data_IF_450490512660
#
_entry.id   IF_450490512660
#
_cell.length_a   1.000
_cell.length_b   1.000
_cell.length_c   1.000
_cell.angle_alpha   90.00
_cell.angle_beta   90.00
_cell.angle_gamma   90.00
#
_symmetry.space_group_name_H-M   'P 1'
#
loop_
_entity.id
_entity.type
_entity.pdbx_description
1 polymer ?
#
# COMPACT_ATOMS: atom_id res chain seq x y z
N UNK A 1 9.89 14.95 9.65
CA UNK A 1 10.45 15.64 8.47
C UNK A 1 11.77 15.29 8.75
N UNK A 2 12.49 15.14 7.38
CA UNK A 2 13.74 15.19 7.27
C UNK A 2 14.23 16.67 6.82
N UNK A 3 15.26 17.23 7.68
CA UNK A 3 16.20 18.30 7.67
C UNK A 3 17.43 18.35 6.77
N UNK A 4 17.06 19.50 5.80
CA UNK A 4 18.36 19.73 5.19
C UNK A 4 19.77 19.60 5.48
N UNK A 5 20.70 18.95 4.93
CA UNK A 5 22.33 18.83 5.20
C UNK A 5 22.38 20.25 5.10
N UNK A 6 23.31 20.81 6.73
CA UNK A 6 23.50 22.36 6.57
C UNK A 6 24.83 22.25 5.54
N UNK A 7 25.01 23.58 4.92
CA UNK A 7 26.75 23.50 4.07
C UNK A 7 27.70 23.65 4.59
N UNK A 8 28.10 22.89 5.54
CA UNK A 8 29.03 22.95 6.43
C UNK A 8 29.02 21.25 6.78
N UNK A 9 28.40 20.57 5.79
CA UNK A 9 28.22 19.16 5.80
C UNK A 9 29.16 19.03 4.53
N UNK A 10 28.31 19.70 3.94
CA UNK A 10 29.34 20.10 1.91
C UNK A 10 30.67 20.41 2.23
N UNK A 11 31.10 21.18 2.82
CA UNK A 11 32.04 22.10 2.99
C UNK A 11 33.57 21.36 3.65
N UNK A 12 33.38 20.31 3.20
CA UNK A 12 34.46 19.15 3.63
C UNK A 12 35.47 18.71 2.48
N UNK A 13 36.13 17.86 2.67
CA UNK A 13 36.93 16.90 1.66
C UNK A 13 35.92 16.09 1.14
N UNK A 14 36.06 15.76 -0.72
CA UNK A 14 34.83 15.57 -1.35
C UNK A 14 34.49 14.12 -1.15
N UNK A 15 35.78 13.26 -0.94
CA UNK A 15 36.23 11.71 -0.31
C UNK A 15 35.25 11.44 0.72
N UNK A 16 35.18 12.37 1.88
CA UNK A 16 34.60 12.18 3.14
C UNK A 16 33.06 12.14 2.57
N UNK A 17 32.45 13.91 2.09
CA UNK A 17 31.32 13.69 1.71
C UNK A 17 31.13 13.04 0.82
N UNK A 18 31.51 11.95 0.36
CA UNK A 18 30.74 11.49 -0.82
C UNK A 18 30.81 9.76 0.44
N UNK A 19 31.28 9.66 0.90
CA UNK A 19 31.00 8.05 1.80
C UNK A 19 30.30 8.80 2.95
N UNK A 20 29.98 10.20 3.28
CA UNK A 20 28.85 10.05 4.42
C UNK A 20 27.68 10.35 3.22
N UNK A 21 27.68 10.72 1.92
CA UNK A 21 26.40 11.09 1.90
C UNK A 21 25.44 9.33 1.64
N UNK A 22 26.12 8.01 1.56
CA UNK A 22 25.61 6.90 1.35
C UNK A 22 24.72 6.83 2.07
N UNK A 23 23.67 6.49 2.73
CA UNK A 23 22.45 6.17 3.50
C UNK A 23 21.58 7.60 3.70
N UNK A 24 22.26 8.73 3.10
CA UNK A 24 21.29 9.64 3.20
C UNK A 24 20.13 9.44 2.36
N UNK A 25 19.33 10.55 2.41
CA UNK A 25 18.25 10.77 1.30
C UNK A 25 18.10 11.70 0.53
N UNK A 26 18.22 11.68 -0.97
CA UNK A 26 17.77 12.87 -1.66
C UNK A 26 16.42 12.72 -1.60
N UNK A 27 15.59 13.73 -1.82
CA UNK A 27 13.92 14.46 -1.50
C UNK A 27 14.17 14.94 -2.81
N UNK A 28 12.51 15.35 -3.18
CA UNK A 28 12.59 16.44 -4.33
C UNK A 28 11.00 16.62 -4.22
N UNK A 29 10.19 17.92 -3.90
CA UNK A 29 8.98 17.65 -3.57
C UNK A 29 8.69 17.91 -5.07
N UNK A 30 7.43 17.79 -5.38
CA UNK A 30 6.59 17.99 -7.03
C UNK A 30 4.97 18.36 -6.38
N UNK A 31 4.74 18.85 -7.70
CA UNK A 31 3.10 19.13 -7.22
C UNK A 31 2.26 18.22 -7.13
N UNK A 32 2.61 16.94 -7.12
CA UNK A 32 2.18 15.37 -7.60
C UNK A 32 2.25 14.64 -6.37
N UNK A 33 3.25 15.48 -5.25
CA UNK A 33 3.67 14.66 -4.27
C UNK A 33 5.16 14.61 -3.95
N UNK A 34 6.11 14.14 -2.97
CA UNK A 34 7.02 14.01 -2.80
C UNK A 34 8.26 12.71 -3.36
N UNK A 35 8.86 13.09 -3.94
CA UNK A 35 10.17 11.60 -4.23
C UNK A 35 10.98 11.62 -3.66
N UNK A 36 11.56 10.40 -2.55
CA UNK A 36 11.95 10.07 -1.91
C UNK A 36 13.01 8.97 -2.23
N UNK A 37 14.49 8.33 -2.74
CA UNK A 37 15.29 7.85 -1.94
C UNK A 37 16.47 7.80 -1.61
N UNK A 38 17.20 7.09 -0.96
CA UNK A 38 18.39 6.70 -0.21
C UNK A 38 19.51 6.32 -1.13
N UNK A 39 20.63 7.04 -0.66
CA UNK A 39 21.73 7.18 -1.53
C UNK A 39 22.88 6.02 -1.20
N UNK A 40 23.11 5.20 -2.43
CA UNK A 40 23.65 3.79 -2.20
C UNK A 40 24.57 3.90 -3.11
N UNK A 41 24.69 5.18 -3.92
CA UNK A 41 26.15 4.81 -4.55
C UNK A 41 26.78 6.48 -4.80
N UNK A 42 27.91 6.25 -4.75
CA UNK A 42 27.83 8.22 -5.48
C UNK A 42 29.81 8.16 -5.51
N UNK A 43 30.23 9.54 -6.41
CA UNK A 43 31.02 8.72 -7.02
C UNK A 43 31.87 10.12 -6.69
N UNK A 44 33.14 10.43 -6.20
CA UNK A 44 34.03 11.82 -5.74
C UNK A 44 35.02 12.20 -6.97
N UNK A 45 34.83 13.63 -7.32
CA UNK A 45 35.55 13.76 -8.16
C UNK A 45 36.50 15.29 -7.94
N UNK A 46 37.38 15.65 -8.05
CA UNK A 46 38.02 16.80 -7.34
C UNK A 46 38.37 17.55 -8.96
N UNK A 47 39.95 18.22 -8.52
CA UNK A 47 40.03 19.54 -9.74
C UNK A 47 40.97 18.90 -10.61
N UNK A 48 42.10 20.00 -10.98
CA UNK A 48 42.56 19.47 -12.46
C UNK A 48 43.50 18.28 -11.72
N UNK A 49 43.76 17.45 -11.33
CA UNK A 49 44.70 16.05 -10.71
C UNK A 49 43.74 15.29 -11.15
N UNK A 50 42.66 15.69 -11.25
CA UNK A 50 41.58 14.20 -11.60
C UNK A 50 40.94 13.97 -13.02
N UNK A 51 41.61 13.65 -13.95
CA UNK A 51 41.26 13.20 -15.06
C UNK A 51 39.73 12.84 -15.71
N UNK A 52 38.95 12.24 -14.39
CA UNK A 52 37.88 11.60 -14.39
C UNK A 52 36.75 13.08 -14.45
N UNK A 53 37.16 14.30 -13.80
CA UNK A 53 36.53 15.51 -13.17
C UNK A 53 36.31 16.57 -14.43
N UNK A 54 34.72 16.72 -14.61
CA UNK A 54 35.15 17.79 -15.48
C UNK A 54 35.29 19.35 -14.74
N UNK A 55 36.35 19.26 -13.85
CA UNK A 55 37.37 20.42 -13.56
C UNK A 55 38.49 19.92 -14.24
N UNK A 56 39.12 18.71 -14.27
CA UNK A 56 40.63 18.62 -15.00
C UNK A 56 41.29 19.79 -15.93
N UNK A 57 40.28 20.13 -16.58
CA UNK A 57 40.83 21.30 -17.67
C UNK A 57 41.06 22.70 -17.11
N UNK A 58 40.63 22.50 -15.34
CA UNK A 58 40.43 23.74 -15.22
C UNK A 58 39.41 24.97 -15.37
N UNK A 59 39.19 26.01 -14.78
CA UNK A 59 38.24 26.82 -14.78
C UNK A 59 37.16 27.14 -15.97
N UNK A 60 36.77 26.32 -16.34
CA UNK A 60 35.78 26.79 -17.50
C UNK A 60 34.77 27.47 -17.25
N UNK A 61 33.88 27.41 -18.28
CA UNK A 61 32.35 28.52 -17.26
C UNK A 61 31.79 27.32 -17.29
N UNK A 62 32.10 26.03 -17.70
CA UNK A 62 31.11 25.29 -17.43
C UNK A 62 31.10 24.42 -16.30
N UNK A 63 32.89 24.40 -15.74
CA UNK A 63 33.23 23.92 -14.98
C UNK A 63 33.12 24.64 -13.59
N UNK A 64 33.11 25.71 -13.99
CA UNK A 64 33.25 26.85 -12.74
C UNK A 64 32.56 26.63 -11.15
N UNK A 65 31.43 25.97 -11.99
CA UNK A 65 30.30 25.74 -10.72
C UNK A 65 31.05 24.81 -9.28
N UNK A 66 31.69 24.31 -10.14
CA UNK A 66 32.79 23.05 -8.83
C UNK A 66 33.63 24.00 -7.64
N UNK A 67 33.98 25.45 -8.19
CA UNK A 67 34.65 25.87 -7.42
C UNK A 67 34.24 27.03 -6.37
N UNK A 68 32.38 26.87 -6.70
CA UNK A 68 31.60 27.43 -5.79
C UNK A 68 30.92 27.51 -4.49
N UNK A 69 29.65 27.02 -4.01
CA UNK A 69 29.43 27.33 -2.92
C UNK A 69 29.07 26.10 -3.01
N UNK A 70 29.70 25.28 -1.50
CA UNK A 70 29.44 23.59 -1.11
C UNK A 70 27.88 23.58 -1.01
N UNK A 71 27.40 22.62 -1.83
CA UNK A 71 26.37 22.29 -1.13
C UNK A 71 25.05 22.48 -2.24
N UNK A 72 25.88 22.80 -3.58
CA UNK A 72 24.97 23.66 -4.85
C UNK A 72 24.82 22.32 -5.12
N UNK A 73 23.45 22.04 -6.00
CA UNK A 73 23.19 21.47 -7.04
C UNK A 73 23.69 21.26 -8.03
N UNK A 74 24.62 21.13 -8.67
CA UNK A 74 25.06 20.77 -10.16
C UNK A 74 24.93 19.56 -10.91
N UNK A 75 23.96 20.27 -12.16
CA UNK A 75 22.87 19.24 -12.65
C UNK A 75 23.78 19.85 -14.40
N UNK A 76 24.00 18.80 -15.13
CA UNK A 76 24.47 18.90 -16.36
C UNK A 76 24.54 17.91 -17.46
N UNK A 77 24.17 18.19 -19.21
CA UNK A 77 24.07 17.46 -19.53
C UNK A 77 25.23 16.40 -20.26
N UNK A 78 25.49 15.27 -20.14
CA UNK A 78 26.84 14.63 -21.06
C UNK A 78 26.08 13.63 -21.80
N UNK A 79 26.91 13.65 -23.37
CA UNK A 79 27.00 12.95 -24.46
C UNK A 79 25.54 13.55 -25.29
N UNK A 80 24.94 14.48 -24.55
CA UNK A 80 24.02 15.12 -25.30
C UNK A 80 22.39 14.24 -24.71
N UNK A 81 22.46 13.20 -24.10
CA UNK A 81 21.77 11.88 -23.41
C UNK A 81 20.93 11.85 -21.83
N UNK A 82 22.21 12.28 -21.06
CA UNK A 82 22.21 11.84 -19.43
C UNK A 82 22.42 13.17 -18.84
N UNK A 83 21.74 13.67 -18.23
CA UNK A 83 22.00 14.58 -17.07
C UNK A 83 22.39 13.56 -15.86
N UNK A 84 23.58 14.66 -15.40
CA UNK A 84 24.17 13.96 -14.00
C UNK A 84 23.75 14.79 -13.02
N UNK A 85 23.35 13.85 -12.09
CA UNK A 85 23.35 14.93 -10.51
C UNK A 85 24.78 15.50 -9.57
N UNK A 86 25.36 16.17 -9.39
CA UNK A 86 26.40 16.31 -8.88
C UNK A 86 26.32 17.40 -7.64
N UNK A 87 26.69 16.88 -6.15
CA UNK A 87 26.67 18.12 -5.09
C UNK A 87 27.92 19.11 -4.82
N UNK A 88 28.13 20.28 -5.03
CA UNK A 88 29.63 20.85 -5.04
C UNK A 88 30.01 20.60 -3.02
N UNK A 89 31.27 20.31 -3.18
CA UNK A 89 31.94 19.97 -1.86
C UNK A 89 33.20 20.96 -2.02
N UNK A 90 34.04 21.02 -0.69
CA UNK A 90 35.32 21.56 -0.97
C UNK A 90 34.73 23.01 0.03
N UNK A 91 35.80 24.27 0.12
CA UNK A 91 35.70 25.01 0.77
C UNK A 91 35.38 26.08 -0.86
N UNK A 92 34.90 27.07 -0.90
CA UNK A 92 34.80 27.77 -2.38
C UNK A 92 36.45 28.23 -2.46
N UNK A 93 36.11 28.41 -3.62
CA UNK A 93 37.72 28.74 -4.59
C UNK A 93 38.70 27.27 -4.41
N UNK A 94 38.39 26.12 -4.48
CA UNK A 94 38.77 24.44 -4.34
C UNK A 94 37.54 23.92 -5.12
N UNK A 95 38.44 23.10 -6.26
CA UNK A 95 37.15 22.52 -7.06
C UNK A 95 37.31 20.88 -6.26
N UNK A 96 35.54 20.71 -6.28
CA UNK A 96 34.71 19.31 -5.57
C UNK A 96 33.51 19.55 -5.99
N UNK A 97 32.90 17.90 -6.81
CA UNK A 97 32.02 17.96 -6.35
C UNK A 97 31.66 16.08 -6.41
N UNK A 98 31.10 15.51 -5.65
CA UNK A 98 30.38 14.08 -5.16
C UNK A 98 28.70 14.00 -6.54
N UNK A 99 29.30 13.27 -7.36
CA UNK A 99 28.04 12.77 -8.51
C UNK A 99 27.02 11.73 -7.60
N UNK A 100 25.65 11.83 -7.45
CA UNK A 100 25.51 10.86 -6.80
C UNK A 100 25.09 9.63 -8.43
N UNK A 101 25.36 8.41 -8.03
CA UNK A 101 25.25 7.31 -9.27
C UNK A 101 24.05 6.42 -9.39
N UNK A 102 23.58 6.29 -8.18
CA UNK A 102 22.37 5.90 -7.22
C UNK A 102 21.63 5.40 -6.36
N UNK A 103 20.23 5.07 -6.17
CA UNK A 103 19.73 5.76 -5.58
C UNK A 103 18.68 4.33 -4.76
N UNK A 104 18.81 3.79 -4.05
CA UNK A 104 17.51 3.17 -3.04
C UNK A 104 15.92 3.49 -3.59
N UNK A 105 15.26 3.73 -3.86
CA UNK A 105 14.00 3.90 -4.51
C UNK A 105 13.06 4.10 -2.87
N UNK A 106 12.78 4.53 -2.28
CA UNK A 106 11.75 4.76 -1.33
C UNK A 106 9.97 5.61 -0.79
N UNK A 107 10.15 6.04 -1.72
CA UNK A 107 8.92 7.08 -1.78
C UNK A 107 8.82 7.76 -3.29
N UNK A 108 7.46 7.79 -3.67
CA UNK A 108 7.23 8.17 -4.98
C UNK A 108 7.22 7.86 -6.46
N UNK A 109 7.57 5.88 -6.09
CA UNK A 109 8.10 5.10 -7.09
C UNK A 109 6.95 5.00 -8.70
N UNK A 110 5.98 5.46 -8.64
CA UNK A 110 5.25 5.78 -9.74
C UNK A 110 5.31 6.66 -10.49
N UNK A 111 5.50 8.09 -9.50
CA UNK A 111 6.19 9.22 -10.57
C UNK A 111 7.49 9.34 -10.63
N UNK A 112 8.57 8.56 -10.27
CA UNK A 112 9.69 8.07 -10.86
C UNK A 112 9.70 7.57 -11.86
N UNK A 113 8.99 6.71 -12.54
CA UNK A 113 8.62 5.34 -13.39
C UNK A 113 8.01 6.04 -14.58
N UNK A 114 7.46 7.13 -14.32
CA UNK A 114 6.22 8.26 -15.17
C UNK A 114 7.53 8.87 -15.71
N UNK A 115 7.96 9.67 -14.46
CA UNK A 115 9.13 11.13 -15.16
C UNK A 115 10.48 10.18 -15.97
N UNK A 116 10.29 8.46 -16.01
CA UNK A 116 11.89 7.94 -16.58
C UNK A 116 11.14 7.04 -17.87
N UNK A 117 9.76 7.24 -17.97
CA UNK A 117 9.21 6.55 -19.12
C UNK A 117 9.48 5.40 -19.30
N UNK A 118 9.47 4.72 -18.28
CA UNK A 118 9.36 3.19 -18.13
C UNK A 118 8.33 2.46 -18.98
N UNK A 119 8.07 1.64 -20.01
CA UNK A 119 6.65 1.79 -20.51
C UNK A 119 6.14 0.35 -19.80
N UNK A 120 4.68 0.65 -19.32
CA UNK A 120 3.73 -0.15 -18.91
C UNK A 120 4.32 -0.91 -17.31
N UNK A 121 3.08 -0.28 -16.40
CA UNK A 121 3.43 -0.91 -14.83
C UNK A 121 3.38 -2.47 -15.01
N UNK A 122 2.48 -3.01 -15.47
CA UNK A 122 2.35 -4.64 -15.43
C UNK A 122 1.65 -4.73 -17.07
N UNK A 123 2.21 -6.23 -17.33
CA UNK A 123 0.93 -6.30 -18.79
C UNK A 123 -0.45 -6.74 -18.39
N UNK A 124 -0.88 -6.18 -19.50
CA UNK A 124 -2.41 -6.20 -19.40
C UNK A 124 -3.55 -6.27 -20.62
N UNK A 125 -4.59 -6.33 -20.43
CA UNK A 125 -5.36 -6.99 -21.78
C UNK A 125 -6.56 -5.70 -21.01
N UNK A 126 -7.65 -5.26 -22.51
CA UNK A 126 -8.64 -4.05 -21.72
C UNK A 126 -9.92 -5.02 -22.69
N UNK A 127 -10.86 -5.84 -21.31
CA UNK A 127 -11.99 -6.66 -21.90
C UNK A 127 -13.40 -5.40 -21.51
N UNK A 128 -14.31 -5.57 -22.76
CA UNK A 128 -15.69 -5.09 -22.91
C UNK A 128 -16.19 -6.30 -21.21
N UNK A 129 -16.81 -5.24 -20.35
CA UNK A 129 -17.40 -6.31 -19.37
C UNK A 129 -18.96 -6.49 -19.10
N UNK A 130 -19.22 -7.54 -18.41
CA UNK A 130 -20.39 -7.74 -18.08
C UNK A 130 -20.78 -8.08 -16.47
N UNK A 131 -19.95 -7.73 -15.79
CA UNK A 131 -19.92 -7.65 -14.81
C UNK A 131 -21.15 -6.77 -13.59
N UNK A 132 -21.71 -7.34 -12.90
CA UNK A 132 -22.65 -6.61 -12.28
C UNK A 132 -21.75 -6.35 -10.95
N UNK A 133 -22.45 -5.12 -10.55
CA UNK A 133 -22.18 -4.70 -9.04
C UNK A 133 -23.16 -5.99 -8.42
N UNK A 134 -22.81 -6.12 -6.96
CA UNK A 134 -23.24 -7.57 -6.60
C UNK A 134 -23.34 -7.16 -4.98
N UNK A 135 -23.99 -8.28 -4.44
CA UNK A 135 -24.32 -7.65 -2.54
C UNK A 135 -23.10 -9.14 -3.09
N UNK A 136 -22.58 -9.69 -1.53
CA UNK A 136 -22.03 -10.80 -0.82
C UNK A 136 -22.60 -12.00 -1.43
N UNK A 137 -21.72 -12.59 -1.91
CA UNK A 137 -21.84 -14.07 -1.94
C UNK A 137 -22.34 -15.17 -1.44
N UNK A 138 -23.65 -15.83 -1.61
CA UNK A 138 -24.24 -16.59 -0.58
C UNK A 138 -23.27 -17.50 0.38
N UNK A 139 -22.87 -17.69 1.43
CA UNK A 139 -22.14 -18.62 1.98
C UNK A 139 -21.80 -18.25 4.03
N UNK A 140 -21.06 -18.64 4.48
CA UNK A 140 -20.67 -18.18 5.98
C UNK A 140 -20.26 -16.66 5.76
N UNK A 141 -21.20 -15.97 6.52
CA UNK A 141 -20.71 -14.39 6.30
C UNK A 141 -20.84 -14.52 8.25
N UNK A 142 -19.81 -13.28 8.72
CA UNK A 142 -19.47 -12.94 9.79
C UNK A 142 -19.69 -11.26 9.64
N UNK A 143 -19.35 -10.71 8.71
CA UNK A 143 -19.82 -9.24 8.20
C UNK A 143 -21.32 -8.91 8.41
N UNK A 144 -21.92 -7.63 9.87
CA UNK A 144 -23.41 -8.04 9.41
C UNK A 144 -23.15 -6.26 8.38
N UNK A 145 -22.67 -5.71 8.18
CA UNK A 145 -22.73 -4.50 7.19
C UNK A 145 -22.98 -5.19 5.57
N UNK A 146 -23.73 -4.34 5.25
CA UNK A 146 -24.42 -5.03 3.46
C UNK A 146 -23.21 -3.52 2.82
N UNK A 147 -22.95 -4.66 1.85
CA UNK A 147 -22.31 -3.61 0.68
C UNK A 147 -22.49 -4.05 -0.90
N UNK A 148 -22.20 -3.05 -2.04
CA UNK A 148 -22.27 -3.58 -3.24
C UNK A 148 -20.95 -3.63 -3.46
N UNK A 149 -20.62 -4.65 -3.74
CA UNK A 149 -19.33 -5.00 -4.12
C UNK A 149 -18.94 -4.57 -6.12
N UNK A 150 -17.16 -3.82 -6.12
CA UNK A 150 -17.65 -3.72 -7.31
C UNK A 150 -15.40 -4.14 -7.63
N UNK A 151 -15.55 -4.42 -8.52
CA UNK A 151 -14.69 -5.12 -8.74
C UNK A 151 -13.83 -4.39 -10.42
N UNK A 152 -12.85 -3.59 -10.78
CA UNK A 152 -12.72 -3.12 -11.76
C UNK A 152 -11.37 -4.24 -12.41
N UNK A 153 -10.82 -4.57 -11.90
CA UNK A 153 -9.60 -5.49 -11.93
C UNK A 153 -9.67 -7.33 -12.00
N UNK A 154 -9.34 -7.92 -12.57
CA UNK A 154 -8.57 -9.37 -12.53
C UNK A 154 -7.70 -9.52 -12.24
N UNK A 155 -6.40 -9.87 -11.29
CA UNK A 155 -5.15 -9.69 -10.90
C UNK A 155 -4.52 -8.28 -10.23
N UNK A 156 -3.42 -8.35 -9.87
CA UNK A 156 -3.20 -6.84 -8.45
C UNK A 156 -2.01 -7.20 -8.41
N UNK A 157 -1.53 -5.82 -8.85
CA UNK A 157 0.34 -5.16 -9.26
C UNK A 157 1.05 -5.32 -7.52
N UNK A 158 0.18 -5.41 -6.54
CA UNK A 158 0.72 -5.49 -5.64
C UNK A 158 1.83 -6.46 -4.87
N UNK A 159 0.97 -7.75 -5.68
CA UNK A 159 1.52 -9.12 -5.62
C UNK A 159 2.61 -9.68 -4.05
N UNK A 160 1.45 -9.58 -3.46
CA UNK A 160 1.29 -10.60 -2.27
C UNK A 160 1.11 -11.99 -2.74
N UNK A 161 2.37 -12.70 -1.97
CA UNK A 161 2.28 -14.31 -2.67
C UNK A 161 1.06 -14.86 -2.01
N UNK A 162 0.66 -14.41 -1.05
CA UNK A 162 -0.54 -15.00 0.14
C UNK A 162 -1.83 -14.69 -0.42
N UNK A 163 -2.32 -13.84 -1.19
CA UNK A 163 -3.37 -13.62 -2.29
C UNK A 163 -4.06 -14.64 -2.28
N UNK A 164 -5.50 -14.67 -1.54
CA UNK A 164 -6.81 -15.48 -1.61
C UNK A 164 -7.18 -15.63 -3.08
N UNK A 165 -7.30 -14.15 -3.84
CA UNK A 165 -7.89 -14.51 -5.56
C UNK A 165 -6.50 -15.22 -6.31
N UNK A 166 -5.93 -15.15 -5.87
CA UNK A 166 -4.82 -16.43 -6.44
C UNK A 166 -4.86 -18.02 -6.77
N UNK A 167 -6.26 -17.91 -5.65
CA UNK A 167 -6.89 -19.36 -6.19
C UNK A 167 -7.97 -19.29 -7.08
N UNK A 168 -8.50 -17.97 -7.68
CA UNK A 168 -9.85 -17.84 -8.26
C UNK A 168 -9.92 -18.32 -9.92
N UNK A 169 -10.72 -19.08 -10.18
CA UNK A 169 -10.55 -19.02 -11.46
C UNK A 169 -11.16 -17.94 -12.69
N UNK A 170 -10.61 -18.39 -13.92
CA UNK A 170 -10.63 -17.08 -14.84
C UNK A 170 -9.66 -16.27 -15.08
N UNK A 171 -9.92 -15.18 -15.21
CA UNK A 171 -9.11 -13.85 -15.38
C UNK A 171 -8.17 -13.71 -14.18
N UNK A 172 -8.76 -13.90 -12.67
CA UNK A 172 -7.77 -14.71 -12.28
C UNK A 172 -6.33 -15.42 -12.05
N UNK A 173 -7.11 -16.90 -12.93
CA UNK A 173 -6.12 -17.85 -13.16
C UNK A 173 -5.21 -17.39 -14.57
N UNK A 174 -5.72 -16.14 -15.53
CA UNK A 174 -5.00 -15.78 -16.41
C UNK A 174 -3.74 -14.86 -15.93
N UNK A 175 -3.99 -14.29 -14.97
CA UNK A 175 -2.84 -13.89 -13.93
C UNK A 175 -2.01 -14.92 -13.34
N UNK A 176 -2.23 -15.35 -12.92
CA UNK A 176 -1.53 -16.08 -12.04
C UNK A 176 -0.42 -17.43 -12.95
N UNK A 177 -1.18 -17.58 -14.30
CA UNK A 177 0.11 -18.48 -15.04
C UNK A 177 0.62 -17.52 -15.92
N UNK A 178 0.20 -15.66 -17.01
CA UNK A 178 0.86 -15.43 -18.06
C UNK A 178 1.12 -13.55 -16.57
N UNK A 179 0.82 -13.58 -15.64
CA UNK A 179 0.84 -12.28 -15.67
C UNK A 179 0.24 -10.91 -16.11
N UNK A 180 -0.92 -11.67 -16.47
CA UNK A 180 -1.44 -10.47 -17.65
C UNK A 180 -2.66 -10.56 -16.60
N UNK A 181 -2.85 -8.86 -16.00
CA UNK A 181 -3.98 -7.92 -15.61
C UNK A 181 -4.99 -7.94 -16.35
N UNK A 182 -6.41 -8.30 -15.90
CA UNK A 182 -7.39 -7.93 -17.06
C UNK A 182 -8.49 -6.87 -16.42
N UNK A 183 -8.31 -5.86 -17.43
CA UNK A 183 -9.18 -4.53 -17.06
C UNK A 183 -10.33 -4.34 -17.72
N UNK A 184 -11.45 -4.37 -16.74
CA UNK A 184 -12.59 -4.27 -16.96
C UNK A 184 -12.93 -2.50 -17.92
N UNK A 185 -12.98 -2.89 -19.13
CA UNK A 185 -13.03 -1.07 -19.52
C UNK A 185 -14.15 -0.76 -19.84
N UNK A 186 -13.57 0.94 -19.16
CA UNK A 186 -15.24 1.77 -19.02
C UNK A 186 -16.08 1.58 -17.75
N UNK A 187 -15.42 0.55 -16.99
CA UNK A 187 -16.44 -0.49 -15.44
C UNK A 187 -17.14 0.97 -15.22
N UNK A 188 -16.58 1.99 -14.89
CA UNK A 188 -17.28 3.07 -14.00
C UNK A 188 -18.86 3.42 -15.26
N UNK A 189 -18.76 3.77 -16.45
CA UNK A 189 -19.98 3.86 -16.92
C UNK A 189 -21.25 2.15 -16.96
N UNK A 190 -20.28 0.93 -16.46
CA UNK A 190 -21.44 0.27 -16.16
C UNK A 190 -22.39 0.04 -15.12
N UNK A 191 -21.16 0.63 -14.40
CA UNK A 191 -21.46 0.88 -12.68
C UNK A 191 -22.49 1.91 -12.62
N UNK A 192 -22.24 3.10 -13.08
CA UNK A 192 -23.47 4.55 -13.29
C UNK A 192 -24.43 3.75 -13.84
N UNK A 193 -25.34 3.21 -14.93
CA UNK A 193 -25.73 2.80 -15.13
C UNK A 193 -26.74 1.54 -14.44
N UNK A 194 -25.94 0.72 -13.26
CA UNK A 194 -26.45 0.03 -12.63
C UNK A 194 -26.95 0.58 -11.39
N UNK A 195 -26.31 1.47 -10.78
CA UNK A 195 -26.70 2.04 -9.91
C UNK A 195 -28.12 3.12 -9.92
N UNK A 196 -28.32 3.63 -11.51
CA UNK A 196 -29.32 4.25 -11.79
C UNK A 196 -30.47 3.84 -12.29
N UNK A 197 -30.33 2.16 -12.26
CA UNK A 197 -31.45 1.56 -12.04
C UNK A 197 -31.88 0.78 -10.49
N UNK A 198 -31.47 1.39 -9.52
CA UNK A 198 -31.87 0.55 -8.37
C UNK A 198 -32.42 1.79 -7.17
N UNK A 199 -33.76 1.79 -6.97
CA UNK A 199 -33.88 2.43 -6.00
C UNK A 199 -33.37 2.61 -4.43
N UNK A 200 -32.88 1.19 -3.70
CA UNK A 200 -31.78 0.99 -2.61
C UNK A 200 -30.51 0.91 -3.18
N UNK A 201 -29.88 1.34 -1.81
CA UNK A 201 -28.54 1.55 -2.46
C UNK A 201 -27.92 1.02 -0.78
N UNK A 202 -27.01 0.26 -0.70
CA UNK A 202 -26.17 0.23 0.95
C UNK A 202 -24.15 0.95 0.25
N UNK A 203 -23.49 0.55 1.33
CA UNK A 203 -22.29 1.12 0.96
C UNK A 203 -21.88 0.47 -0.38
N UNK A 204 -20.90 1.14 -1.17
CA UNK A 204 -20.05 0.68 -2.40
C UNK A 204 -18.69 -0.10 -1.50
N UNK A 205 -18.40 -1.39 -2.10
CA UNK A 205 -16.86 -1.54 -1.47
C UNK A 205 -16.06 -1.91 -2.69
N UNK A 206 -15.24 -0.81 -3.05
CA UNK A 206 -14.15 -1.35 -4.26
C UNK A 206 -12.63 -1.79 -3.90
N UNK A 207 -13.34 -3.15 -5.10
CA UNK A 207 -11.97 -3.58 -5.43
C UNK A 207 -11.95 -4.96 -4.16
N UNK A 208 -12.74 -5.61 -3.49
CA UNK A 208 -12.97 -6.36 -2.14
C UNK A 208 -11.53 -7.36 -2.51
N UNK A 209 -11.33 -7.95 -3.56
CA UNK A 209 -10.33 -8.61 -4.46
C UNK A 209 -9.48 -8.84 -5.04
N UNK A 210 -8.73 -7.06 -5.48
CA UNK A 210 -7.88 -6.53 -5.72
C UNK A 210 -7.44 -5.67 -5.53
N UNK A 211 -6.33 -4.80 -5.35
CA UNK A 211 -5.89 -3.24 -4.52
C UNK A 211 -6.81 -1.91 -5.80
N UNK A 212 -7.18 -1.16 -5.47
CA UNK A 212 -7.94 -0.15 -6.06
C UNK A 212 -6.94 0.80 -6.38
N UNK A 213 -5.70 0.59 -6.00
CA UNK A 213 -4.46 1.77 -6.22
C UNK A 213 -3.47 1.03 -6.56
N UNK A 214 -3.54 0.09 -7.07
CA UNK A 214 -2.42 -0.90 -7.93
C UNK A 214 -1.94 0.04 -8.64
N UNK A 215 -0.75 -0.35 -8.98
CA UNK A 215 0.30 0.77 -9.95
C UNK A 215 0.05 0.78 -11.55
N UNK A 216 -1.06 -0.26 -12.06
CA UNK A 216 -1.89 -0.36 -13.23
C UNK A 216 -3.30 0.70 -12.97
N UNK A 217 -3.50 0.72 -12.16
CA UNK A 217 -5.12 2.16 -12.33
C UNK A 217 -4.70 3.21 -12.29
N UNK A 218 -2.85 4.16 -12.26
CA UNK A 218 -2.61 5.22 -12.65
C UNK A 218 -2.39 5.40 -13.92
N UNK A 219 -2.88 4.19 -15.01
CA UNK A 219 -2.88 4.59 -16.41
C UNK A 219 -4.87 4.35 -16.82
N UNK A 220 -5.52 3.99 -15.88
CA UNK A 220 -7.00 3.79 -16.26
C UNK A 220 -7.80 4.71 -15.42
N UNK A 221 -7.05 5.14 -14.15
CA UNK A 221 -7.94 5.87 -12.81
C UNK A 221 -9.16 5.11 -12.57
N UNK A 222 -10.08 3.62 -13.19
CA UNK A 222 -11.33 3.47 -12.80
C UNK A 222 -11.69 3.83 -11.45
N UNK A 223 -10.40 3.50 -10.63
CA UNK A 223 -11.32 3.86 -8.88
C UNK A 223 -11.40 4.95 -8.64
N UNK A 224 -11.02 6.40 -9.52
CA UNK A 224 -11.64 7.28 -8.91
C UNK A 224 -12.73 7.30 -9.78
N UNK A 225 -12.47 7.13 -11.17
CA UNK A 225 -13.96 7.75 -12.05
C UNK A 225 -15.34 6.84 -10.89
N UNK A 226 -14.69 5.60 -10.64
CA UNK A 226 -16.39 4.63 -9.60
C UNK A 226 -16.32 5.48 -8.39
N UNK A 227 -15.50 5.71 -7.68
CA UNK A 227 -15.94 6.93 -6.45
C UNK A 227 -16.49 8.09 -7.01
N UNK A 228 -16.15 8.70 -8.05
CA UNK A 228 -16.69 9.85 -8.27
C UNK A 228 -18.30 9.46 -8.91
N UNK A 229 -18.96 8.62 -9.41
CA UNK A 229 -20.09 7.87 -9.68
C UNK A 229 -20.66 7.54 -8.58
N UNK A 230 -19.97 7.09 -7.66
CA UNK A 230 -20.78 6.99 -5.86
C UNK A 230 -21.04 8.20 -5.76
N UNK A 231 -20.26 9.26 -5.35
CA UNK A 231 -20.08 10.34 -4.77
C UNK A 231 -21.01 11.49 -5.47
N UNK A 232 -21.02 11.15 -6.57
CA UNK A 232 -22.41 12.03 -7.37
C UNK A 232 -23.58 11.78 -7.08
N UNK A 233 -23.94 10.64 -7.13
CA UNK A 233 -24.98 10.45 -6.33
C UNK A 233 -25.42 10.51 -4.98
N UNK A 234 -24.63 10.60 -4.08
CA UNK A 234 -24.64 10.18 -2.91
C UNK A 234 -24.72 9.17 -1.97
N UNK A 235 -24.32 8.09 -2.85
CA UNK A 235 -23.87 6.75 -2.25
C UNK A 235 -22.77 6.62 -1.48
N UNK A 236 -22.51 6.29 -0.07
CA UNK A 236 -21.38 5.68 0.43
C UNK A 236 -20.21 5.08 -0.27
N UNK A 237 -18.96 5.56 -0.35
CA UNK A 237 -17.93 3.85 -0.91
C UNK A 237 -16.94 4.19 0.40
N UNK A 238 -16.59 2.68 0.02
CA UNK A 238 -15.36 2.35 0.66
C UNK A 238 -14.06 1.59 -0.21
N UNK A 239 -12.76 2.01 0.81
CA UNK A 239 -12.24 0.94 -0.02
C UNK A 239 -11.06 0.51 0.30
N UNK A 240 -10.51 -0.79 0.59
CA UNK A 240 -9.06 -0.93 1.68
C UNK A 240 -7.79 -1.09 0.24
N UNK A 241 -6.80 -0.56 0.73
CA UNK A 241 -5.49 -0.20 0.16
C UNK A 241 -4.40 -1.05 0.79
N UNK A 242 -3.22 -1.53 0.54
CA UNK A 242 -1.79 -1.49 0.18
C UNK A 242 -0.81 -0.74 -0.39
N UNK A 243 -1.45 0.23 -0.56
CA UNK A 243 -0.79 1.20 -1.82
C UNK A 243 -0.83 2.97 -1.11
N UNK A 244 -0.58 3.77 -2.10
CA UNK A 244 -0.55 5.37 -1.94
C UNK A 244 -2.15 5.51 -2.12
N UNK A 245 -2.78 6.75 -1.72
CA UNK A 245 -3.82 6.80 -1.73
C UNK A 245 -3.75 7.89 -2.38
N UNK A 246 -4.72 8.09 -3.35
CA UNK A 246 -4.22 9.44 -4.41
C UNK A 246 -5.02 10.98 -3.62
N UNK A 247 -4.50 12.04 -3.88
CA UNK A 247 -4.83 13.09 -3.03
C UNK A 247 -6.32 13.18 -3.59
N UNK A 248 -6.53 13.00 -4.82
CA UNK A 248 -8.19 13.47 -5.57
C UNK A 248 -9.12 12.59 -4.58
N UNK A 249 -8.38 10.70 -4.20
CA UNK A 249 -9.51 10.60 -3.97
C UNK A 249 -10.58 11.14 -2.75
N UNK A 250 -9.03 11.26 -1.82
CA UNK A 250 -9.24 12.04 -0.59
C UNK A 250 -10.44 13.19 -0.50
N UNK A 251 -10.14 13.81 -1.69
CA UNK A 251 -10.62 15.14 -1.80
C UNK A 251 -12.11 14.72 -2.42
N UNK A 252 -12.59 13.88 -3.33
CA UNK A 252 -13.67 13.03 -3.68
C UNK A 252 -14.84 12.52 -2.30
N UNK A 253 -13.64 11.91 -1.32
CA UNK A 253 -14.31 10.03 -0.50
C UNK A 253 -15.00 11.86 0.77
N UNK A 254 -14.73 12.80 0.88
CA UNK A 254 -14.74 13.69 2.61
C UNK A 254 -16.13 14.58 1.89
N UNK A 255 -16.51 14.24 0.48
CA UNK A 255 -18.03 14.63 0.48
C UNK A 255 -18.94 14.16 0.55
N UNK A 256 -19.18 12.97 1.24
CA UNK A 256 -19.98 11.97 1.53
C UNK A 256 -19.68 11.41 2.85
N UNK A 257 -20.78 12.02 3.59
CA UNK A 257 -20.56 11.45 5.18
C UNK A 257 -20.16 10.40 5.53
N UNK A 258 -20.54 9.03 4.98
CA UNK A 258 -20.26 7.74 5.32
C UNK A 258 -19.51 6.69 4.79
N UNK A 259 -18.80 7.27 3.78
CA UNK A 259 -17.27 7.11 3.39
C UNK A 259 -16.39 6.85 3.99
N UNK A 260 -15.36 5.86 3.76
CA UNK A 260 -14.58 5.67 4.75
C UNK A 260 -13.56 4.92 3.92
N UNK A 261 -12.29 4.78 4.44
CA UNK A 261 -10.81 4.48 4.18
C UNK A 261 -10.52 3.57 4.59
N UNK A 262 -9.46 2.29 4.41
CA UNK A 262 -8.90 1.05 5.32
C UNK A 262 -7.46 0.77 4.92
N UNK A 263 -6.82 1.05 5.49
CA UNK A 263 -5.60 0.74 5.27
C UNK A 263 -4.49 -0.66 5.51
N UNK A 264 -3.89 -0.99 5.17
CA UNK A 264 -4.15 -2.54 5.08
C UNK A 264 -2.28 -2.56 5.83
N UNK A 265 -1.62 -2.49 6.67
CA UNK A 265 -0.30 -2.58 7.50
C UNK A 265 -0.31 -4.05 8.21
N UNK A 266 0.73 -4.86 7.58
CA UNK A 266 0.94 -5.92 8.03
C UNK A 266 2.39 -6.27 9.16
N UNK A 267 2.98 -5.02 9.34
CA UNK A 267 4.21 -5.29 9.72
C UNK A 267 4.57 -3.72 10.15
N UNK A 268 5.44 -3.19 10.99
CA UNK A 268 6.28 -2.38 11.36
C UNK A 268 7.61 -2.29 10.86
N UNK A 269 8.32 -3.31 10.09
CA UNK A 269 9.15 -3.70 9.56
C UNK A 269 8.65 -3.83 8.14
N UNK A 270 9.63 -2.46 7.80
CA UNK A 270 9.31 -1.93 6.42
C UNK A 270 9.99 -3.32 5.46
N UNK A 271 11.29 -4.14 5.93
CA UNK A 271 11.58 -4.81 4.98
C UNK A 271 10.82 -6.32 5.39
N UNK A 272 10.20 -6.77 6.57
CA UNK A 272 9.14 -8.06 6.33
C UNK A 272 7.95 -7.36 5.48
N UNK A 273 7.85 -6.19 5.69
CA UNK A 273 6.49 -5.41 4.84
C UNK A 273 6.68 -5.65 3.33
N UNK A 274 8.17 -5.45 2.62
CA UNK A 274 9.02 -5.86 1.34
C UNK A 274 8.52 -7.40 1.11
N UNK A 275 9.14 -7.91 1.64
CA UNK A 275 8.68 -9.72 1.62
C UNK A 275 7.27 -10.10 1.14
N UNK A 276 6.29 -9.77 2.14
CA UNK A 276 4.91 -9.93 2.24
C UNK A 276 4.32 -9.05 0.89
N UNK A 277 4.63 -7.67 0.66
CA UNK A 277 3.55 -6.88 -0.14
C UNK A 277 4.68 -6.04 -1.14
N UNK A 278 4.92 -6.83 -2.43
CA UNK A 278 6.40 -6.13 -2.66
C UNK A 278 6.41 -5.11 -3.45
N UNK A 279 4.86 -5.12 -4.22
CA UNK A 279 4.22 -3.92 -4.72
C UNK A 279 3.35 -2.75 -4.14
N UNK A 280 3.42 -3.30 -2.98
CA UNK A 280 2.52 -2.79 -2.00
C UNK A 280 3.57 -0.93 -1.05
N UNK A 281 2.83 0.13 -1.06
CA UNK A 281 3.86 1.34 -0.03
C UNK A 281 4.46 0.58 0.95
N UNK A 282 5.23 1.91 1.06
CA UNK A 282 6.60 1.49 2.41
C UNK A 282 5.22 1.68 3.64
N UNK A 283 5.66 1.17 4.52
CA UNK A 283 5.14 1.36 6.21
C UNK A 283 4.63 2.91 6.70
N UNK A 284 6.10 3.68 6.12
CA UNK A 284 5.50 5.05 6.43
C UNK A 284 4.55 5.52 5.45
N UNK A 285 4.54 5.16 3.64
CA UNK A 285 3.70 5.98 3.09
C UNK A 285 1.75 5.43 3.80
N UNK A 286 2.17 3.82 4.71
CA UNK A 286 0.70 3.14 4.62
C UNK A 286 0.21 4.13 5.68
N UNK A 287 0.88 4.48 6.66
CA UNK A 287 0.72 5.42 8.14
C UNK A 287 0.19 6.34 7.70
N UNK A 288 0.88 7.50 6.62
CA UNK A 288 0.70 8.21 6.60
C UNK A 288 -0.90 8.57 5.22
N UNK A 289 -1.12 7.31 5.07
CA UNK A 289 -2.60 7.66 4.72
C UNK A 289 -3.28 7.76 5.57
N UNK A 290 -3.54 6.34 6.58
CA UNK A 290 -4.37 6.76 7.69
C UNK A 290 -4.59 8.27 8.21
N UNK A 291 -3.32 9.09 8.66
CA UNK A 291 -3.12 10.22 8.91
C UNK A 291 -3.83 11.63 8.38
N UNK A 292 -3.77 11.56 6.58
CA UNK A 292 -4.34 12.31 5.89
C UNK A 292 -5.88 11.92 5.45
N UNK A 293 -6.31 10.63 5.82
CA UNK A 293 -7.89 10.55 5.62
C UNK A 293 -8.30 11.25 7.08
N UNK A 294 -7.40 10.90 8.18
CA UNK A 294 -8.08 11.29 9.99
C UNK A 294 -7.91 12.76 10.10
N UNK A 295 -6.93 13.67 9.05
CA UNK A 295 -7.16 15.03 8.82
C UNK A 295 -7.90 15.61 8.36
N UNK A 296 -9.01 14.87 6.67
CA UNK A 296 -9.90 15.55 6.94
C UNK A 296 -11.40 15.07 7.02
N UNK A 297 -11.50 14.42 8.36
CA UNK A 297 -12.65 13.78 8.76
C UNK A 297 -12.98 12.61 8.96
N UNK A 298 -12.39 11.75 7.60
CA UNK A 298 -12.38 10.77 7.18
C UNK A 298 -12.44 9.73 8.26
N UNK A 299 -13.71 8.53 8.16
CA UNK A 299 -12.99 7.71 9.40
C UNK A 299 -12.68 6.30 8.71
N UNK A 300 -10.96 6.27 9.30
CA UNK A 300 -9.88 5.35 8.86
C UNK A 300 -9.94 4.19 9.29
N UNK A 301 -9.35 3.33 8.94
CA UNK A 301 -9.32 1.99 9.75
C UNK A 301 -8.09 1.35 9.01
N UNK A 302 -7.32 0.74 10.59
CA UNK A 302 -5.87 -0.17 10.34
C UNK A 302 -6.91 -1.12 10.15
N UNK A 303 -6.31 -1.69 9.03
CA UNK A 303 -6.46 -3.59 8.93
C UNK A 303 -4.90 -4.50 9.20
N UNK A 304 -4.87 -5.13 10.09
CA UNK A 304 -4.05 -6.34 10.35
C UNK A 304 -4.37 -7.35 9.77
N UNK A 305 -4.16 -7.43 8.41
CA UNK A 305 -4.86 -8.30 7.58
C UNK A 305 -4.12 -9.06 6.48
N UNK A 306 -3.39 -9.95 6.59
CA UNK A 306 -3.42 -11.38 7.61
C UNK A 306 -2.31 -11.03 8.32
N UNK A 307 -2.34 -11.27 9.98
CA UNK A 307 -1.32 -11.58 10.70
C UNK A 307 -0.63 -12.91 10.21
N UNK A 308 1.00 -13.07 9.94
CA UNK A 308 1.68 -14.04 9.63
C UNK A 308 2.10 -14.58 10.99
N UNK A 309 1.22 -16.18 11.46
CA UNK A 309 1.82 -16.73 12.32
C UNK A 309 3.47 -16.66 12.90
N UNK A 310 4.35 -16.23 13.84
CA UNK A 310 5.64 -16.79 14.11
C UNK A 310 6.60 -15.51 13.21
N UNK A 311 5.75 -14.55 12.43
CA UNK A 311 6.52 -13.40 11.23
C UNK A 311 5.81 -12.20 11.89
N UNK A 312 4.65 -12.29 12.10
CA UNK A 312 4.02 -10.67 12.84
C UNK A 312 2.98 -10.51 13.65
N UNK A 313 2.95 -11.46 14.36
CA UNK A 313 2.79 -11.66 15.83
C UNK A 313 3.08 -11.81 17.11
N UNK A 314 4.09 -11.29 17.11
CA UNK A 314 4.95 -10.92 18.36
C UNK A 314 4.52 -9.28 18.90
N UNK A 315 3.90 -9.77 20.09
CA UNK A 315 2.79 -8.90 21.12
C UNK A 315 3.49 -7.73 20.75
N UNK A 316 4.91 -7.37 21.17
CA UNK A 316 5.51 -5.48 20.98
C UNK A 316 5.38 -4.91 19.85
N UNK A 317 5.43 -5.93 18.03
CA UNK A 317 5.35 -5.60 17.36
C UNK A 317 3.99 -4.85 17.00
N UNK A 318 2.86 -5.88 17.49
CA UNK A 318 1.28 -5.23 16.79
C UNK A 318 0.96 -4.65 18.26
N UNK A 319 1.39 -4.12 19.24
CA UNK A 319 1.35 -3.28 20.10
C UNK A 319 1.56 -1.91 19.77
N UNK A 320 2.92 -1.78 19.09
CA UNK A 320 3.01 -0.98 18.38
C UNK A 320 2.71 -0.06 17.05
N UNK A 321 2.09 -1.32 16.42
CA UNK A 321 1.47 -1.13 15.18
C UNK A 321 0.37 -0.51 15.92
N UNK A 322 -0.37 -0.97 16.33
CA UNK A 322 -1.64 -0.94 16.77
C UNK A 322 -1.58 0.75 17.57
N UNK A 323 -0.65 1.18 18.26
CA UNK A 323 -0.11 2.35 18.87
C UNK A 323 0.15 3.39 17.94
N UNK A 324 0.87 2.98 17.06
CA UNK A 324 0.88 3.85 15.72
C UNK A 324 -0.55 4.77 15.23
N UNK A 325 -1.11 2.86 14.71
CA UNK A 325 -2.32 3.77 13.75
C UNK A 325 -3.35 4.75 14.41
N UNK A 326 -3.55 3.95 15.60
CA UNK A 326 -4.56 5.11 16.42
C UNK A 326 -3.64 6.54 16.79
N UNK A 327 -2.43 6.51 17.31
CA UNK A 327 -1.69 7.41 17.61
C UNK A 327 -1.79 9.04 16.60
N UNK A 328 -2.30 8.60 15.14
CA UNK A 328 -2.20 9.49 13.58
C UNK A 328 -4.14 9.05 13.92
N UNK A 329 -4.94 8.83 13.88
CA UNK A 329 -5.95 9.01 13.90
C UNK A 329 -6.96 7.78 13.18
N UNK A 330 -6.53 6.67 12.98
CA UNK A 330 -7.01 5.38 13.07
C UNK A 330 -8.20 5.15 14.10
N UNK A 331 -9.83 5.07 14.01
CA UNK A 331 -11.34 5.14 14.60
C UNK A 331 -11.07 3.46 14.49
N UNK A 332 -10.84 2.60 14.25
CA UNK A 332 -11.20 1.04 14.07
C UNK A 332 -9.75 0.48 13.84
N UNK A 333 -9.71 -0.96 14.32
CA UNK A 333 -8.65 -1.89 14.12
C UNK A 333 -9.22 -3.47 13.46
N UNK A 334 -9.11 -3.81 12.50
CA UNK A 334 -9.62 -5.39 11.90
C UNK A 334 -8.24 -6.06 11.88
N UNK A 335 -8.47 -7.20 12.01
CA UNK A 335 -6.97 -8.07 12.01
C UNK A 335 -8.16 -9.86 11.46
N UNK A 336 -7.00 -10.58 10.98
CA UNK A 336 -6.85 -11.77 10.90
C UNK A 336 -5.51 -12.79 11.33
N UNK A 337 -5.57 -14.21 11.19
CA UNK A 337 -5.02 -13.98 10.76
C UNK A 337 -4.36 -15.18 9.63
N UNK A 338 -3.45 -15.56 9.36
CA UNK A 338 -3.56 -15.67 7.07
C UNK A 338 -4.55 -17.10 7.26
N UNK A 339 -4.95 -17.42 6.09
CA UNK A 339 -6.19 -17.86 6.13
C UNK A 339 -5.10 -18.72 4.64
N UNK A 340 -4.80 -19.91 4.43
CA UNK A 340 -4.26 -20.48 3.22
C UNK A 340 -4.88 -21.41 1.85
N UNK A 341 -4.90 -20.28 1.15
CA UNK A 341 -6.13 -21.32 0.03
C UNK A 341 -5.25 -23.16 -0.08
N UNK A 342 -6.33 -23.96 -0.03
CA UNK A 342 -5.80 -25.04 -0.46
C UNK A 342 -4.91 -25.32 -1.87
N UNK A 343 -5.60 -24.81 -3.19
CA UNK A 343 -5.01 -24.46 -4.31
C UNK A 343 -4.13 -23.94 -4.31
N UNK A 344 -3.45 -22.86 -3.29
CA UNK A 344 -2.11 -22.45 -3.62
C UNK A 344 -1.47 -22.48 -2.37
N UNK A 345 -1.41 -23.72 -1.42
CA UNK A 345 -0.69 -23.75 -0.19
C UNK A 345 0.69 -23.95 -0.50
N UNK A 346 1.10 -24.64 -1.49
CA UNK A 346 2.27 -25.17 -1.58
C UNK A 346 3.16 -24.28 -2.10
N UNK A 347 2.48 -23.21 -2.89
CA UNK A 347 3.04 -21.66 -3.52
C UNK A 347 3.58 -21.05 -2.05
N UNK A 348 2.87 -20.46 -1.09
CA UNK A 348 2.68 -20.05 0.26
C UNK A 348 3.69 -20.75 0.81
N UNK A 349 3.63 -21.89 0.91
CA UNK A 349 5.04 -22.77 2.08
C UNK A 349 5.92 -22.43 1.54
N UNK A 350 6.60 -22.74 0.20
CA UNK A 350 7.87 -22.77 -0.61
C UNK A 350 8.10 -20.98 -0.55
N UNK A 351 7.34 -20.07 -0.54
CA UNK A 351 7.71 -18.19 -0.36
C UNK A 351 8.09 -18.10 1.12
N UNK A 352 7.87 -19.00 1.75
CA UNK A 352 8.33 -19.04 3.87
C UNK A 352 9.02 -19.41 3.83
N UNK A 353 9.37 -20.82 2.98
CA UNK A 353 10.63 -21.74 2.98
C UNK A 353 11.91 -21.06 2.81
N UNK A 354 11.57 -20.51 1.09
CA UNK A 354 12.67 -20.08 0.98
C UNK A 354 13.33 -18.70 1.43
N UNK A 355 12.59 -17.78 1.71
CA UNK A 355 12.91 -16.89 3.04
C UNK A 355 13.35 -17.12 4.44
N UNK A 356 12.73 -18.03 5.24
CA UNK A 356 12.54 -18.14 6.11
C UNK A 356 13.64 -19.51 6.94
N UNK A 357 13.58 -20.08 6.03
CA UNK A 357 14.57 -21.48 5.69
C UNK A 357 13.35 -22.78 5.81
N UNK A 358 13.74 -23.99 6.09
CA UNK A 358 13.13 -25.41 6.88
C UNK A 358 12.52 -25.26 7.74
N UNK A 359 12.49 -24.61 8.96
CA UNK A 359 11.84 -24.69 10.34
C UNK A 359 11.02 -23.61 10.05
N UNK A 360 10.10 -22.98 9.34
CA UNK A 360 9.14 -21.84 9.51
C UNK A 360 8.57 -22.84 8.62
N UNK A 361 8.88 -23.82 7.51
CA UNK A 361 7.82 -24.37 6.44
C UNK A 361 7.12 -25.86 7.52
N UNK A 362 7.93 -26.27 8.54
CA UNK A 362 7.52 -26.80 9.73
C UNK A 362 6.53 -26.29 10.47
N UNK A 363 7.25 -25.26 10.90
CA UNK A 363 6.18 -24.68 11.88
C UNK A 363 4.49 -24.28 11.33
N UNK A 364 4.71 -24.22 10.21
CA UNK A 364 3.40 -23.58 9.40
C UNK A 364 2.36 -25.11 9.12
N UNK A 365 3.05 -26.46 8.62
CA UNK A 365 2.41 -27.88 8.63
C UNK A 365 2.24 -28.00 10.14
N UNK A 366 2.38 -28.14 10.67
CA UNK A 366 2.44 -28.05 12.54
C UNK A 366 1.48 -27.05 12.68
N UNK A 367 1.31 -26.32 12.47
CA UNK A 367 0.06 -25.06 13.15
C UNK A 367 -1.12 -24.74 12.17
N UNK A 368 -1.10 -25.41 10.96
CA UNK A 368 -2.01 -25.56 10.24
C UNK A 368 -2.88 -26.69 10.17
N UNK A 369 -3.62 -26.91 11.03
CA UNK A 369 -4.56 -28.14 11.29
C UNK A 369 -6.10 -28.40 10.91
N UNK A 370 -6.68 -27.01 10.95
CA UNK A 370 -7.96 -26.97 10.58
C UNK A 370 -8.52 -26.68 9.49
N UNK A 371 -9.47 -27.47 8.76
CA UNK A 371 -9.91 -27.15 7.30
C UNK A 371 -11.61 -26.78 6.98
N UNK A 372 -11.56 -25.25 7.16
CA UNK A 372 -12.76 -24.91 7.14
C UNK A 372 -13.38 -24.13 5.50
N UNK A 373 -13.59 -25.29 5.02
CA UNK A 373 -13.99 -24.83 3.50
C UNK A 373 -12.74 -25.54 2.72
N UNK A 374 -12.85 -24.33 2.18
CA UNK A 374 -11.05 -24.57 0.91
C UNK A 374 -10.09 -24.03 1.53
N UNK A 375 -10.20 -23.49 2.73
CA UNK A 375 -8.85 -23.12 3.22
C UNK A 375 -8.27 -23.69 4.38
N UNK A 376 -6.85 -23.96 4.61
CA UNK A 376 -6.56 -23.84 6.37
C UNK A 376 -6.06 -23.44 7.09
N UNK A 377 -6.79 -23.02 8.35
CA UNK A 377 -6.76 -22.55 9.19
C UNK A 377 -5.47 -22.56 10.07
N UNK A 378 -4.83 -21.60 10.89
CA UNK A 378 -4.64 -21.94 12.37
C UNK A 378 -5.11 -22.61 13.10
N UNK A 379 -4.36 -23.41 14.17
CA UNK A 379 -5.63 -23.80 15.43
C UNK A 379 -6.06 -23.15 15.81
N UNK A 380 -7.21 -22.86 16.13
CA UNK A 380 -8.37 -21.86 16.96
C UNK A 380 -7.59 -21.22 18.12
N UNK A 381 -6.79 -22.34 19.27
CA UNK A 381 -6.21 -22.00 20.28
C UNK A 381 -5.22 -20.77 19.91
N UNK A 382 -4.18 -21.24 19.30
CA UNK A 382 -3.60 -20.13 18.30
C UNK A 382 -3.77 -18.91 18.19
N UNK A 383 -5.13 -19.00 17.21
CA UNK A 383 -5.78 -17.83 16.87
C UNK A 383 -6.28 -16.93 18.04
N UNK A 384 -7.21 -17.89 18.67
CA UNK A 384 -8.16 -16.77 19.94
C UNK A 384 -6.66 -15.84 20.60
N UNK A 385 -5.60 -16.50 21.11
CA UNK A 385 -4.78 -15.95 22.01
C UNK A 385 -4.18 -14.94 21.41
N UNK A 386 -3.91 -14.19 19.57
CA UNK A 386 -3.67 -13.55 19.08
C UNK A 386 -4.94 -12.62 19.60
N UNK A 387 -6.47 -12.71 18.95
CA UNK A 387 -7.25 -11.62 19.01
C UNK A 387 -7.45 -11.37 20.39
N UNK A 388 -7.43 -12.36 21.29
CA UNK A 388 -7.47 -11.72 23.15
C UNK A 388 -6.29 -10.10 23.48
N UNK A 389 -5.09 -10.59 22.58
CA UNK A 389 -3.90 -9.72 22.70
C UNK A 389 -4.32 -8.22 22.18
N UNK A 390 -4.88 -8.72 20.88
CA UNK A 390 -5.24 -7.70 19.93
C UNK A 390 -6.78 -6.92 20.44
N UNK A 391 -7.80 -7.43 21.12
CA UNK A 391 -8.46 -6.85 21.95
C UNK A 391 -8.36 -6.30 22.94
N UNK A 392 -7.26 -6.87 23.81
CA UNK A 392 -7.03 -5.93 24.96
C UNK A 392 -6.06 -4.88 25.10
N UNK A 393 -5.57 -4.87 23.92
CA UNK A 393 -4.65 -3.58 23.41
C UNK A 393 -5.87 -2.82 23.00
N UNK A 394 -7.01 -2.74 21.90
CA UNK A 394 -7.78 -1.45 21.54
C UNK A 394 -8.31 -1.38 22.90
N UNK A 395 -8.81 -1.63 23.33
CA UNK A 395 -9.77 -1.56 24.67
C UNK A 395 -8.86 -0.39 25.69
N UNK A 396 -7.93 -1.03 26.31
CA UNK A 396 -6.57 0.23 26.97
C UNK A 396 -6.42 1.07 26.44
N UNK A 397 -6.88 1.60 24.74
CA UNK A 397 -6.99 3.09 23.84
C UNK A 397 -7.96 3.08 23.38
N UNK A 398 -9.20 2.50 24.12
CA UNK A 398 -10.83 2.84 23.76
C UNK A 398 -10.68 2.78 22.68
N UNK A 399 -10.61 1.63 21.47
CA UNK A 399 -10.77 2.10 19.93
C UNK A 399 -11.65 0.66 19.64
N UNK A 400 -12.22 0.65 18.95
CA UNK A 400 -13.17 -0.78 18.45
C UNK A 400 -12.65 -1.50 17.43
N UNK A 401 -12.53 -2.87 17.50
CA UNK A 401 -12.01 -3.60 17.05
C UNK A 401 -12.82 -4.81 16.72
N UNK A 402 -12.31 -5.79 15.73
CA UNK A 402 -13.52 -6.64 14.90
C UNK A 402 -12.19 -7.65 14.15
N UNK A 403 -12.58 -8.49 13.56
CA UNK A 403 -12.22 -9.76 12.57
C UNK A 403 -12.76 -9.60 11.30
N UNK A 404 -11.86 -10.19 10.81
CA UNK A 404 -12.13 -10.08 9.31
C UNK A 404 -12.18 -11.81 8.54
N UNK A 405 -13.77 -12.36 8.72
CA UNK A 405 -13.75 -13.67 8.01
C UNK A 405 -13.10 -14.84 8.74
N UNK A 406 -13.10 -14.74 10.21
CA UNK A 406 -12.21 -15.40 11.25
C UNK A 406 -13.17 -16.25 12.08
N UNK A 407 -13.22 -17.83 11.67
CA UNK A 407 -14.55 -19.09 11.75
C UNK A 407 -13.70 -20.23 12.70
N UNK A 408 -14.52 -20.62 13.26
CA UNK A 408 -14.19 -21.77 13.51
C UNK A 408 -15.50 -23.11 13.34
N UNK A 409 -14.93 -24.24 13.81
CA UNK A 409 -15.40 -25.58 13.63
C UNK A 409 -16.03 -25.76 15.01
N UNK A 410 -17.00 -25.65 15.35
CA UNK A 410 -17.71 -26.01 16.87
C UNK A 410 -19.10 -26.62 16.33
N UNK A 411 -18.77 -28.27 16.48
CA UNK A 411 -20.02 -29.37 16.60
C UNK A 411 -20.58 -29.41 15.57
N UNK A 412 -19.25 -29.63 14.13
CA UNK A 412 -19.57 -29.44 12.95
C UNK A 412 -19.87 -28.02 12.26
N UNK A 413 -20.42 -27.39 13.03
CA UNK A 413 -20.88 -26.04 12.54
C UNK A 413 -19.75 -24.53 11.93
N UNK A 414 -20.14 -24.27 11.24
CA UNK A 414 -19.03 -23.12 11.20
C UNK A 414 -19.47 -21.97 11.50
N UNK A 415 -18.79 -21.35 12.94
CA UNK A 415 -18.98 -19.92 13.58
C UNK A 415 -18.42 -19.02 13.38
N UNK A 416 -18.88 -17.84 13.47
CA UNK A 416 -17.80 -16.46 13.46
C UNK A 416 -17.51 -16.33 14.57
N UNK A 417 -15.78 -15.88 15.02
CA UNK A 417 -15.38 -15.76 16.16
C UNK A 417 -15.51 -14.10 16.43
N UNK A 418 -16.01 -13.44 15.36
CA UNK A 418 -16.53 -11.67 16.26
C UNK A 418 -17.59 -11.72 16.92
N UNK A 419 -18.47 -12.76 17.03
CA UNK A 419 -19.84 -13.54 18.23
C UNK A 419 -18.82 -12.92 19.68
N UNK A 420 -17.43 -12.98 19.56
CA UNK A 420 -16.66 -13.51 20.76
C UNK A 420 -15.86 -12.26 20.89
N UNK A 421 -15.29 -11.57 20.19
CA UNK A 421 -14.13 -10.63 20.01
C UNK A 421 -14.47 -9.40 19.23
N UNK A 422 -15.43 -9.32 18.41
CA UNK A 422 -15.78 -7.97 17.98
C UNK A 422 -16.21 -7.01 19.19
N UNK A 423 -15.54 -5.72 19.18
CA UNK A 423 -16.37 -4.84 20.16
C UNK A 423 -17.50 -3.22 19.48
N UNK A 424 -17.09 -3.62 18.20
CA UNK A 424 -18.29 -2.68 17.21
C UNK A 424 -19.41 -3.74 17.24
N UNK A 425 -20.44 -2.65 16.93
CA UNK A 425 -22.07 -2.92 16.26
C UNK A 425 -21.71 -3.78 14.86
N UNK A 426 -20.63 -3.42 14.06
CA UNK A 426 -20.22 -4.37 12.65
C UNK A 426 -19.17 -4.22 12.71
N UNK A 427 -18.84 -5.10 11.31
CA UNK A 427 -17.10 -5.25 11.10
C UNK A 427 -16.40 -4.75 10.53
N UNK A 428 -17.01 -2.83 10.44
CA UNK A 428 -16.07 -1.65 9.93
C UNK A 428 -16.05 -0.56 10.79
N UNK A 429 -17.01 -1.11 12.53
CA UNK A 429 -16.25 0.50 13.55
C UNK A 429 -17.40 1.24 12.81
N UNK A 430 -18.32 1.50 11.44
CA UNK A 430 -18.69 2.55 11.63
C UNK A 430 -20.42 2.26 10.93
N UNK A 431 -21.30 2.79 11.44
CA UNK A 431 -22.70 2.53 11.64
C UNK A 431 -23.02 3.15 10.02
N UNK A 432 -23.65 2.30 8.83
CA UNK A 432 -23.54 3.16 7.65
C UNK A 432 -25.07 2.41 7.80
N UNK A 433 -26.04 3.36 7.34
CA UNK A 433 -27.79 3.31 6.66
C UNK A 433 -27.59 3.08 5.75
N UNK A 434 -29.48 2.21 5.02
CA UNK A 434 -29.34 1.98 3.82
C UNK A 434 -30.00 3.20 3.23
N UNK A 435 -29.55 3.66 1.86
CA UNK A 435 -29.73 4.62 1.38
C UNK A 435 -30.88 4.98 0.01
N UNK A 436 -31.89 5.62 0.41
CA UNK A 436 -33.31 5.10 -0.34
C UNK A 436 -33.03 6.50 -1.91
N UNK A 437 -33.50 6.26 -2.84
CA UNK A 437 -33.41 7.38 -3.73
C UNK A 437 -34.26 8.16 -4.01
N UNK A 438 -33.99 9.59 -3.93
CA UNK A 438 -34.67 10.47 -4.10
C UNK A 438 -34.88 11.41 -5.47
N UNK A 439 -35.24 11.39 -6.35
CA UNK A 439 -34.59 11.98 -7.66
C UNK A 439 -33.60 11.03 -8.25
N UNK A 440 -32.65 11.83 -8.45
CA UNK A 440 -30.99 11.50 -9.02
C UNK A 440 -30.04 11.04 -8.05
N UNK A 441 -30.14 11.29 -7.13
CA UNK A 441 -29.39 11.16 -5.79
C UNK A 441 -30.32 10.03 -4.60
N UNK A 442 -29.41 9.57 -3.90
CA UNK A 442 -29.65 8.76 -2.87
C UNK A 442 -29.16 9.91 -1.44
N UNK A 443 -30.27 9.44 -0.46
CA UNK A 443 -29.98 9.72 1.18
C UNK A 443 -30.49 8.37 2.46
N UNK A 444 -29.67 8.82 3.42
CA UNK A 444 -30.36 7.51 4.14
C UNK A 444 -31.60 7.70 4.51
N UNK A 445 -32.07 6.87 4.81
CA UNK A 445 -33.45 6.50 4.90
C UNK A 445 -33.79 5.86 6.89
#
# INVERSE_FOLDING_TARGET
>A
MTKPLPRSFYARDTKEVAKDLLGKMLVRKLAEGTIKGKIVETEAYYGEEDPASHAFRGRTERAKIMWGIPGTAYVYLIYGMYYLFNIVTEKKGKAGAVLLRALDPQEGIGVMRRIRKIEEPEKHILVSTKKEIHGWWPGKRECTSERMLINPYNGCGIGCFFCYALAFPGHFQTFCQKGIITVAKDFDRVVAKQLDSIDIASCGYLSPVTDPFQPLNEKYHLSEKIIRVFIERNIPIEFITKAFIPQEVIELIKLQTHSFGQVSILSVDDKMRKFLVPGGSSTSILFNNLERLANEGIFAVCRIDPIFPYLTDKPEDLTELIERATGIGAKHIIASVLDIPLRIKEKILKALKNHFGVGIEWNYRKLYQEKIDAYLNARIDYRKKIFDLLGNICEKKNITFALCMEYQLKEGEIVGLNQEFMSSQNCEGINIPIYGRKEEKFYPV
#
